data_IF_355769819306
#
_entry.id   IF_355769819306
#
_cell.length_a   1.000
_cell.length_b   1.000
_cell.length_c   1.000
_cell.angle_alpha   90.00
_cell.angle_beta   90.00
_cell.angle_gamma   90.00
#
_symmetry.space_group_name_H-M   'P 1'
#
loop_
_entity.id
_entity.type
_entity.pdbx_description
1 polymer ?
2 non-polymer ?
3 water ?
#
# COMPACT_ATOMS: atom_id res chain seq x y z
N UNK A 1 -13.80 8.73 10.15
CA UNK A 1 -14.77 8.20 9.17
C UNK A 1 -14.38 6.78 8.77
N UNK A 2 -15.26 6.13 7.99
CA UNK A 2 -14.97 4.79 7.50
C UNK A 2 -14.81 4.87 6.00
N UNK A 3 -13.61 4.51 5.52
CA UNK A 3 -13.29 4.56 4.10
C UNK A 3 -13.39 3.16 3.50
N UNK A 4 -14.25 2.98 2.49
CA UNK A 4 -14.38 1.68 1.84
C UNK A 4 -13.23 1.54 0.84
N UNK A 5 -13.03 0.33 0.34
CA UNK A 5 -11.92 0.10 -0.60
C UNK A 5 -12.37 -0.26 -2.01
N UNK A 6 -13.59 0.12 -2.37
CA UNK A 6 -14.11 -0.14 -3.70
C UNK A 6 -13.31 0.71 -4.69
N UNK A 7 -12.86 1.86 -4.20
CA UNK A 7 -12.07 2.77 -5.01
C UNK A 7 -10.80 3.05 -4.21
N UNK A 8 -9.79 3.62 -4.86
CA UNK A 8 -8.56 3.94 -4.18
C UNK A 8 -8.89 4.92 -3.05
N UNK A 9 -8.33 4.67 -1.85
CA UNK A 9 -8.62 5.56 -0.71
C UNK A 9 -7.83 6.87 -0.80
N UNK A 10 -8.32 7.80 -1.61
CA UNK A 10 -7.67 9.09 -1.78
C UNK A 10 -8.24 10.13 -0.83
N UNK A 11 -7.36 10.92 -0.22
CA UNK A 11 -7.77 11.97 0.69
C UNK A 11 -7.00 13.25 0.39
N UNK A 12 -7.48 14.35 0.94
CA UNK A 12 -6.80 15.62 0.78
C UNK A 12 -5.90 15.83 1.97
N UNK A 13 -4.69 16.31 1.72
CA UNK A 13 -3.74 16.56 2.79
C UNK A 13 -3.27 18.01 2.70
N UNK A 14 -2.82 18.56 3.83
CA UNK A 14 -2.30 19.92 3.86
C UNK A 14 -0.85 19.82 4.32
N UNK A 15 0.06 20.30 3.48
CA UNK A 15 1.48 20.24 3.82
C UNK A 15 2.24 21.35 3.11
N UNK A 16 3.20 21.94 3.83
CA UNK A 16 3.98 23.01 3.24
C UNK A 16 3.09 24.12 2.72
N UNK A 17 1.94 24.32 3.37
CA UNK A 17 1.02 25.36 2.96
C UNK A 17 0.33 25.04 1.65
N UNK A 18 0.47 23.80 1.20
CA UNK A 18 -0.15 23.38 -0.06
C UNK A 18 -1.21 22.32 0.21
N UNK A 19 -2.15 22.19 -0.73
CA UNK A 19 -3.20 21.18 -0.63
C UNK A 19 -2.92 20.18 -1.74
N UNK A 20 -2.84 18.90 -1.38
CA UNK A 20 -2.57 17.85 -2.34
C UNK A 20 -3.42 16.62 -2.07
N UNK A 21 -3.59 15.78 -3.08
CA UNK A 21 -4.35 14.56 -2.94
C UNK A 21 -3.34 13.44 -2.71
N UNK A 22 -3.61 12.58 -1.73
CA UNK A 22 -2.69 11.48 -1.43
C UNK A 22 -3.44 10.20 -1.16
N UNK A 23 -2.74 9.08 -1.28
CA UNK A 23 -3.31 7.76 -1.10
C UNK A 23 -2.97 7.14 0.26
N UNK A 24 -3.99 6.73 1.00
CA UNK A 24 -3.78 6.10 2.31
C UNK A 24 -3.26 4.69 1.98
N UNK A 25 -1.97 4.47 2.25
CA UNK A 25 -1.33 3.22 1.92
C UNK A 25 -0.79 2.41 3.10
N UNK A 26 -1.56 1.42 3.56
CA UNK A 26 -1.13 0.58 4.68
C UNK A 26 0.06 -0.28 4.33
N UNK A 27 0.35 -0.40 3.03
CA UNK A 27 1.47 -1.21 2.59
C UNK A 27 2.75 -0.40 2.47
N UNK A 28 2.65 0.90 2.74
CA UNK A 28 3.80 1.79 2.65
C UNK A 28 4.39 2.11 4.03
N UNK A 29 5.68 1.81 4.18
CA UNK A 29 6.40 2.08 5.43
C UNK A 29 6.51 3.59 5.67
N UNK A 30 6.79 4.32 4.60
CA UNK A 30 6.95 5.77 4.68
C UNK A 30 5.93 6.51 3.84
N UNK A 31 6.00 7.84 3.93
CA UNK A 31 5.13 8.73 3.19
C UNK A 31 6.03 9.39 2.16
N UNK A 32 5.66 9.29 0.89
CA UNK A 32 6.47 9.89 -0.16
C UNK A 32 5.57 10.66 -1.11
N UNK A 33 5.94 11.92 -1.34
CA UNK A 33 5.18 12.80 -2.21
C UNK A 33 5.98 13.19 -3.44
N UNK A 34 5.27 13.58 -4.49
CA UNK A 34 5.92 14.02 -5.73
C UNK A 34 6.73 15.27 -5.45
N UNK A 35 7.60 15.65 -6.37
CA UNK A 35 8.44 16.82 -6.18
C UNK A 35 7.70 18.05 -5.66
N UNK A 36 8.22 18.60 -4.57
CA UNK A 36 7.66 19.79 -3.95
C UNK A 36 8.75 20.34 -3.04
N UNK A 37 8.55 21.56 -2.57
CA UNK A 37 9.52 22.18 -1.68
C UNK A 37 9.11 22.05 -0.22
N UNK A 38 10.07 21.76 0.63
CA UNK A 38 9.84 21.64 2.07
C UNK A 38 10.99 22.33 2.80
N UNK A 39 10.68 23.01 3.91
CA UNK A 39 11.68 23.72 4.72
C UNK A 39 12.52 22.79 5.60
N UNK A 40 13.70 23.26 5.98
CA UNK A 40 14.56 22.48 6.84
C UNK A 40 15.61 21.64 6.15
N UNK A 41 16.36 20.89 6.95
CA UNK A 41 17.40 20.04 6.43
C UNK A 41 16.84 18.71 5.91
N UNK A 42 17.62 18.05 5.05
CA UNK A 42 17.21 16.76 4.49
C UNK A 42 18.42 15.89 4.18
N UNK A 43 18.16 14.61 3.93
CA UNK A 43 19.19 13.66 3.60
C UNK A 43 18.63 12.67 2.58
N UNK A 44 19.48 12.17 1.67
CA UNK A 44 19.03 11.21 0.64
C UNK A 44 18.66 9.85 1.22
N UNK A 45 17.75 9.17 0.52
CA UNK A 45 17.30 7.85 0.93
C UNK A 45 16.82 7.09 -0.30
N UNK A 46 17.02 5.78 -0.29
CA UNK A 46 16.57 4.92 -1.38
C UNK A 46 15.41 4.10 -0.84
N UNK A 47 14.25 4.22 -1.46
CA UNK A 47 13.08 3.45 -1.04
C UNK A 47 12.69 2.52 -2.17
N UNK A 48 12.22 1.33 -1.83
CA UNK A 48 11.85 0.37 -2.84
C UNK A 48 10.41 -0.08 -2.83
N UNK A 49 9.89 -0.39 -4.02
CA UNK A 49 8.52 -0.84 -4.15
C UNK A 49 8.44 -1.73 -5.37
N UNK A 50 7.23 -1.98 -5.86
CA UNK A 50 7.09 -2.81 -7.04
C UNK A 50 7.83 -2.04 -8.14
N UNK A 51 8.82 -2.67 -8.74
CA UNK A 51 9.56 -1.99 -9.80
C UNK A 51 11.00 -1.62 -9.47
N UNK A 52 11.33 -1.63 -8.18
CA UNK A 52 12.69 -1.28 -7.80
C UNK A 52 12.75 -0.09 -6.88
N UNK A 53 13.93 0.53 -6.80
CA UNK A 53 14.12 1.68 -5.92
C UNK A 53 14.22 3.03 -6.64
N UNK A 54 13.86 4.08 -5.91
CA UNK A 54 13.97 5.45 -6.41
C UNK A 54 14.67 6.24 -5.31
N UNK A 55 15.32 7.34 -5.69
CA UNK A 55 16.01 8.17 -4.72
C UNK A 55 15.10 9.34 -4.34
N UNK A 56 14.97 9.58 -3.04
CA UNK A 56 14.12 10.65 -2.54
C UNK A 56 14.85 11.49 -1.50
N UNK A 57 14.28 12.63 -1.16
CA UNK A 57 14.86 13.50 -0.14
C UNK A 57 14.06 13.26 1.13
N UNK A 58 14.75 13.06 2.25
CA UNK A 58 14.07 12.82 3.52
C UNK A 58 14.02 14.04 4.43
N UNK A 59 12.81 14.55 4.68
CA UNK A 59 12.61 15.70 5.56
C UNK A 59 11.92 15.20 6.82
N UNK A 60 12.47 15.55 7.99
CA UNK A 60 11.88 15.10 9.24
C UNK A 60 11.09 16.20 9.96
N UNK A 61 10.25 15.78 10.90
CA UNK A 61 9.45 16.70 11.69
C UNK A 61 8.70 17.70 10.81
N UNK A 62 7.91 17.18 9.88
CA UNK A 62 7.13 18.00 8.97
C UNK A 62 5.65 17.96 9.34
N UNK A 63 5.07 19.12 9.67
CA UNK A 63 3.66 19.19 10.03
C UNK A 63 2.80 18.83 8.83
N UNK A 64 1.78 18.03 9.06
CA UNK A 64 0.90 17.59 7.98
C UNK A 64 -0.51 17.44 8.55
N UNK A 65 -1.51 17.60 7.69
CA UNK A 65 -2.91 17.46 8.12
C UNK A 65 -3.62 16.56 7.11
N UNK A 66 -4.23 15.49 7.61
CA UNK A 66 -4.94 14.52 6.75
C UNK A 66 -6.40 14.42 7.16
N UNK A 67 -7.31 14.75 6.25
CA UNK A 67 -8.74 14.71 6.53
C UNK A 67 -9.06 15.43 7.83
N UNK A 68 -8.41 16.57 8.04
CA UNK A 68 -8.66 17.35 9.24
C UNK A 68 -7.85 16.94 10.46
N UNK A 69 -7.15 15.81 10.36
CA UNK A 69 -6.34 15.33 11.47
C UNK A 69 -4.89 15.76 11.35
N UNK A 70 -4.42 16.54 12.32
CA UNK A 70 -3.05 17.02 12.32
C UNK A 70 -2.08 15.95 12.83
N UNK A 71 -0.85 16.01 12.33
CA UNK A 71 0.19 15.07 12.73
C UNK A 71 1.52 15.65 12.28
N UNK A 72 2.60 15.02 12.69
CA UNK A 72 3.93 15.48 12.30
C UNK A 72 4.81 14.25 12.13
N UNK A 73 5.73 14.31 11.17
CA UNK A 73 6.59 13.17 10.94
C UNK A 73 7.49 13.34 9.73
N UNK A 74 8.13 12.26 9.32
CA UNK A 74 9.02 12.29 8.19
C UNK A 74 8.25 12.19 6.87
N UNK A 75 8.61 13.07 5.94
CA UNK A 75 7.98 13.09 4.63
C UNK A 75 9.09 12.98 3.58
N UNK A 76 8.94 12.02 2.67
CA UNK A 76 9.93 11.81 1.61
C UNK A 76 9.45 12.52 0.34
N UNK A 77 10.39 13.08 -0.41
CA UNK A 77 10.05 13.79 -1.63
C UNK A 77 10.91 13.27 -2.77
N UNK A 78 10.25 12.82 -3.84
CA UNK A 78 10.98 12.30 -4.98
C UNK A 78 10.11 11.92 -6.15
N UNK A 79 10.66 11.21 -7.15
CA UNK A 79 9.95 10.79 -8.35
C UNK A 79 8.96 9.63 -8.19
N UNK A 80 8.07 9.75 -7.20
CA UNK A 80 7.07 8.72 -6.99
C UNK A 80 5.94 8.92 -8.00
N UNK A 81 5.44 7.83 -8.59
CA UNK A 81 4.36 7.95 -9.57
C UNK A 81 3.05 8.50 -9.00
N UNK A 82 2.94 8.54 -7.67
CA UNK A 82 1.73 9.06 -7.03
C UNK A 82 2.02 9.40 -5.56
N UNK A 83 1.22 10.30 -4.98
CA UNK A 83 1.42 10.69 -3.58
C UNK A 83 0.96 9.58 -2.64
N UNK A 84 1.84 9.16 -1.73
CA UNK A 84 1.52 8.09 -0.80
C UNK A 84 1.67 8.49 0.66
N UNK A 85 0.65 8.17 1.46
CA UNK A 85 0.70 8.44 2.90
C UNK A 85 0.95 7.07 3.52
N UNK A 86 2.13 6.90 4.11
CA UNK A 86 2.48 5.63 4.70
C UNK A 86 2.09 5.47 6.15
N UNK A 87 2.50 4.35 6.72
CA UNK A 87 2.19 4.03 8.11
C UNK A 87 2.73 5.02 9.15
N UNK A 88 3.87 5.66 8.86
CA UNK A 88 4.44 6.60 9.81
C UNK A 88 3.50 7.75 10.16
N UNK A 89 2.56 8.03 9.27
CA UNK A 89 1.58 9.10 9.50
C UNK A 89 0.19 8.53 9.77
N UNK A 90 -0.11 7.38 9.17
CA UNK A 90 -1.41 6.75 9.38
C UNK A 90 -1.62 6.44 10.86
N UNK A 91 -0.55 6.04 11.57
CA UNK A 91 -0.67 5.73 12.99
C UNK A 91 -1.07 6.97 13.80
N UNK A 92 -0.48 8.10 13.45
CA UNK A 92 -0.72 9.36 14.14
C UNK A 92 -2.16 9.87 14.08
N UNK A 93 -2.85 9.57 12.99
CA UNK A 93 -4.24 10.02 12.87
C UNK A 93 -5.19 8.92 13.35
N UNK A 94 -4.62 7.87 13.94
CA UNK A 94 -5.42 6.78 14.46
C UNK A 94 -6.11 5.91 13.44
N UNK A 95 -5.47 5.72 12.29
CA UNK A 95 -6.04 4.91 11.22
C UNK A 95 -5.77 3.42 11.42
N UNK A 96 -6.81 2.59 11.27
CA UNK A 96 -6.67 1.15 11.42
C UNK A 96 -7.44 0.41 10.33
N UNK A 97 -7.06 -0.84 10.10
CA UNK A 97 -7.72 -1.70 9.12
C UNK A 97 -8.75 -2.50 9.89
N UNK A 98 -9.95 -2.66 9.34
CA UNK A 98 -10.98 -3.42 10.02
C UNK A 98 -11.80 -4.29 9.10
N UNK A 99 -12.07 -5.52 9.56
CA UNK A 99 -12.86 -6.48 8.80
C UNK A 99 -13.33 -7.60 9.74
N UNK B 1 -11.27 -8.35 12.71
CA UNK B 1 -10.34 -7.78 13.71
C UNK B 1 -9.92 -6.38 13.36
N UNK B 2 -9.28 -5.70 14.30
CA UNK B 2 -8.79 -4.34 14.10
C UNK B 2 -7.27 -4.39 14.14
N UNK B 3 -6.66 -3.99 13.04
CA UNK B 3 -5.21 -3.99 12.92
C UNK B 3 -4.64 -2.59 12.92
N UNK B 4 -3.80 -2.28 13.90
CA UNK B 4 -3.17 -0.97 13.96
C UNK B 4 -2.01 -0.99 12.97
N UNK B 5 -1.41 0.16 12.70
CA UNK B 5 -0.33 0.22 11.72
C UNK B 5 1.06 0.58 12.25
N UNK B 6 1.28 0.35 13.53
CA UNK B 6 2.57 0.65 14.13
C UNK B 6 3.63 -0.28 13.55
N UNK B 7 3.17 -1.40 13.01
CA UNK B 7 4.04 -2.39 12.38
C UNK B 7 3.37 -2.73 11.06
N UNK B 8 4.08 -3.42 10.17
CA UNK B 8 3.50 -3.80 8.88
C UNK B 8 2.31 -4.73 9.09
N UNK B 9 1.21 -4.49 8.36
CA UNK B 9 0.02 -5.33 8.48
C UNK B 9 0.19 -6.66 7.76
N UNK B 10 1.10 -7.49 8.28
CA UNK B 10 1.37 -8.79 7.70
C UNK B 10 0.41 -9.82 8.27
N UNK B 11 -0.12 -10.68 7.40
CA UNK B 11 -1.06 -11.70 7.84
C UNK B 11 -0.79 -13.00 7.12
N UNK B 12 -1.32 -14.09 7.65
CA UNK B 12 -1.14 -15.39 7.03
C UNK B 12 -2.27 -15.61 6.03
N UNK B 13 -1.90 -16.07 4.83
CA UNK B 13 -2.88 -16.37 3.79
C UNK B 13 -2.69 -17.82 3.39
N UNK B 14 -3.73 -18.42 2.83
CA UNK B 14 -3.62 -19.81 2.38
C UNK B 14 -4.05 -19.86 0.93
N UNK B 15 -3.18 -20.38 0.08
CA UNK B 15 -3.46 -20.51 -1.34
C UNK B 15 -2.79 -21.77 -1.85
N UNK B 16 -3.53 -22.56 -2.63
CA UNK B 16 -3.00 -23.80 -3.16
C UNK B 16 -2.65 -24.76 -2.03
N UNK B 17 -3.40 -24.68 -0.94
CA UNK B 17 -3.15 -25.55 0.20
C UNK B 17 -1.91 -25.20 1.02
N UNK B 18 -1.25 -24.10 0.67
CA UNK B 18 -0.05 -23.69 1.40
C UNK B 18 -0.23 -22.36 2.11
N UNK B 19 0.47 -22.21 3.24
CA UNK B 19 0.39 -20.98 4.03
C UNK B 19 1.54 -20.05 3.65
N UNK B 20 1.24 -18.76 3.52
CA UNK B 20 2.23 -17.76 3.16
C UNK B 20 1.94 -16.49 3.94
N UNK B 21 2.92 -15.61 4.01
CA UNK B 21 2.75 -14.32 4.68
C UNK B 21 2.56 -13.26 3.61
N UNK B 22 1.57 -12.39 3.81
CA UNK B 22 1.29 -11.33 2.85
C UNK B 22 0.95 -10.03 3.56
N UNK B 23 1.10 -8.91 2.85
CA UNK B 23 0.85 -7.58 3.38
C UNK B 23 -0.50 -7.00 2.95
N UNK B 24 -1.32 -6.61 3.91
CA UNK B 24 -2.62 -6.01 3.61
C UNK B 24 -2.28 -4.61 3.11
N UNK B 25 -2.46 -4.39 1.81
CA UNK B 25 -2.09 -3.12 1.17
C UNK B 25 -3.26 -2.34 0.54
N UNK B 26 -3.75 -1.31 1.24
CA UNK B 26 -4.85 -0.51 0.71
C UNK B 26 -4.42 0.33 -0.48
N UNK B 27 -3.11 0.51 -0.63
CA UNK B 27 -2.59 1.28 -1.75
C UNK B 27 -2.46 0.47 -3.02
N UNK B 28 -2.61 -0.85 -2.91
CA UNK B 28 -2.50 -1.72 -4.08
C UNK B 28 -3.84 -2.07 -4.71
N UNK B 29 -3.94 -1.82 -6.02
CA UNK B 29 -5.18 -2.12 -6.75
C UNK B 29 -5.40 -3.62 -6.83
N UNK B 30 -4.32 -4.34 -7.11
CA UNK B 30 -4.34 -5.78 -7.28
C UNK B 30 -3.54 -6.54 -6.23
N UNK B 31 -3.58 -7.85 -6.33
CA UNK B 31 -2.88 -8.77 -5.42
C UNK B 31 -1.77 -9.47 -6.19
N UNK B 32 -0.53 -9.30 -5.74
CA UNK B 32 0.60 -9.94 -6.41
C UNK B 32 1.44 -10.72 -5.42
N UNK B 33 1.70 -11.99 -5.77
CA UNK B 33 2.48 -12.88 -4.95
C UNK B 33 3.77 -13.29 -5.63
N UNK B 34 4.74 -13.70 -4.81
CA UNK B 34 6.03 -14.14 -5.31
C UNK B 34 5.83 -15.40 -6.17
N UNK B 35 6.82 -15.70 -6.99
CA UNK B 35 6.74 -16.86 -7.87
C UNK B 35 6.21 -18.10 -7.17
N UNK B 36 5.23 -18.74 -7.79
CA UNK B 36 4.59 -19.94 -7.26
C UNK B 36 3.81 -20.57 -8.43
N UNK B 37 3.27 -21.75 -8.21
CA UNK B 37 2.51 -22.42 -9.25
C UNK B 37 1.02 -22.30 -8.96
N UNK B 38 0.23 -22.08 -10.02
CA UNK B 38 -1.21 -21.98 -9.91
C UNK B 38 -1.82 -22.71 -11.11
N UNK B 39 -3.01 -23.30 -10.93
CA UNK B 39 -3.68 -24.02 -12.01
C UNK B 39 -4.31 -23.15 -13.10
N UNK B 40 -4.57 -23.77 -14.26
CA UNK B 40 -5.19 -23.06 -15.36
C UNK B 40 -4.28 -22.24 -16.25
N UNK B 41 -4.90 -21.47 -17.13
CA UNK B 41 -4.14 -20.61 -18.05
C UNK B 41 -4.07 -19.22 -17.45
N UNK B 42 -3.02 -18.48 -17.79
CA UNK B 42 -2.85 -17.14 -17.27
C UNK B 42 -2.80 -16.11 -18.40
N UNK B 43 -3.07 -14.87 -18.05
CA UNK B 43 -3.05 -13.77 -19.00
C UNK B 43 -1.93 -12.81 -18.60
N UNK B 44 -1.40 -12.04 -19.57
CA UNK B 44 -0.32 -11.11 -19.24
C UNK B 44 -0.83 -9.80 -18.62
N UNK B 45 -0.01 -9.23 -17.75
CA UNK B 45 -0.36 -7.96 -17.14
C UNK B 45 0.90 -7.23 -16.69
N UNK B 46 0.84 -5.90 -16.76
CA UNK B 46 1.92 -5.02 -16.36
C UNK B 46 1.38 -4.21 -15.19
N UNK B 47 2.08 -4.26 -14.05
CA UNK B 47 1.65 -3.50 -12.89
C UNK B 47 2.76 -2.53 -12.50
N UNK B 48 2.38 -1.30 -12.17
CA UNK B 48 3.36 -0.30 -11.81
C UNK B 48 3.37 0.10 -10.36
N UNK B 49 4.58 0.27 -9.83
CA UNK B 49 4.75 0.66 -8.44
C UNK B 49 5.76 1.79 -8.33
N UNK B 50 6.26 1.99 -7.11
CA UNK B 50 7.23 3.05 -6.84
C UNK B 50 8.45 3.09 -7.76
N UNK B 51 9.04 1.92 -8.04
CA UNK B 51 10.22 1.90 -8.88
C UNK B 51 10.02 1.68 -10.37
N UNK B 52 8.77 1.51 -10.79
CA UNK B 52 8.49 1.27 -12.19
C UNK B 52 7.49 0.13 -12.37
N UNK B 53 7.57 -0.58 -13.49
CA UNK B 53 6.67 -1.69 -13.76
C UNK B 53 7.37 -3.05 -13.83
N UNK B 54 6.57 -4.10 -13.65
CA UNK B 54 7.06 -5.47 -13.74
C UNK B 54 5.99 -6.28 -14.46
N UNK B 55 6.41 -7.31 -15.17
CA UNK B 55 5.50 -8.20 -15.89
C UNK B 55 5.06 -9.30 -14.94
N UNK B 56 3.77 -9.62 -14.95
CA UNK B 56 3.26 -10.67 -14.06
C UNK B 56 2.30 -11.60 -14.80
N UNK B 57 1.97 -12.73 -14.16
CA UNK B 57 1.05 -13.70 -14.75
C UNK B 57 -0.26 -13.52 -13.99
N UNK B 58 -1.36 -13.35 -14.73
CA UNK B 58 -2.66 -13.16 -14.09
C UNK B 58 -3.53 -14.41 -14.10
N UNK B 59 -3.88 -14.89 -12.91
CA UNK B 59 -4.75 -16.05 -12.76
C UNK B 59 -6.05 -15.55 -12.16
N UNK B 60 -7.19 -16.01 -12.71
CA UNK B 60 -8.48 -15.57 -12.20
C UNK B 60 -9.23 -16.64 -11.41
N UNK B 61 -10.17 -16.19 -10.58
CA UNK B 61 -11.00 -17.09 -9.79
C UNK B 61 -10.19 -18.09 -8.96
N UNK B 62 -9.12 -17.60 -8.35
CA UNK B 62 -8.27 -18.44 -7.51
C UNK B 62 -8.71 -18.38 -6.04
N UNK B 63 -8.95 -19.55 -5.43
CA UNK B 63 -9.37 -19.54 -4.02
C UNK B 63 -8.19 -19.08 -3.15
N UNK B 64 -8.46 -18.16 -2.23
CA UNK B 64 -7.42 -17.68 -1.34
C UNK B 64 -8.02 -17.25 0.00
N UNK B 65 -7.40 -17.74 1.08
CA UNK B 65 -7.85 -17.41 2.43
C UNK B 65 -6.94 -16.31 2.98
N UNK B 66 -7.54 -15.32 3.62
CA UNK B 66 -6.79 -14.20 4.19
C UNK B 66 -7.22 -14.05 5.64
N UNK B 67 -6.33 -14.37 6.56
CA UNK B 67 -6.64 -14.29 7.98
C UNK B 67 -7.88 -15.11 8.29
N UNK B 68 -8.06 -16.22 7.59
CA UNK B 68 -9.22 -17.06 7.83
C UNK B 68 -10.43 -16.71 7.00
N UNK B 69 -10.44 -15.51 6.39
CA UNK B 69 -11.56 -15.11 5.55
C UNK B 69 -11.40 -15.64 4.14
N UNK B 70 -12.40 -16.38 3.66
CA UNK B 70 -12.37 -16.97 2.33
C UNK B 70 -12.64 -15.97 1.21
N UNK B 71 -11.83 -16.04 0.17
CA UNK B 71 -11.98 -15.18 -0.98
C UNK B 71 -11.68 -15.99 -2.24
N UNK B 72 -12.18 -15.54 -3.37
CA UNK B 72 -11.93 -16.21 -4.64
C UNK B 72 -11.79 -15.12 -5.67
N UNK B 73 -10.56 -14.87 -6.10
CA UNK B 73 -10.35 -13.82 -7.07
C UNK B 73 -9.06 -13.88 -7.85
N UNK B 74 -8.76 -12.77 -8.51
CA UNK B 74 -7.57 -12.64 -9.32
C UNK B 74 -6.31 -12.50 -8.49
N UNK B 75 -5.34 -13.36 -8.79
CA UNK B 75 -4.05 -13.36 -8.11
C UNK B 75 -2.97 -13.21 -9.17
N UNK B 76 -2.07 -12.25 -8.97
CA UNK B 76 -0.99 -12.02 -9.90
C UNK B 76 0.27 -12.68 -9.35
N UNK B 77 1.10 -13.21 -10.23
CA UNK B 77 2.33 -13.87 -9.81
C UNK B 77 3.49 -13.34 -10.62
N UNK B 78 4.52 -12.87 -9.93
CA UNK B 78 5.68 -12.34 -10.61
C UNK B 78 6.78 -11.93 -9.65
N UNK B 79 7.80 -11.21 -10.14
CA UNK B 79 8.94 -10.73 -9.36
C UNK B 79 8.64 -9.56 -8.43
N UNK B 80 7.65 -9.73 -7.56
CA UNK B 80 7.31 -8.67 -6.63
C UNK B 80 8.28 -8.73 -5.45
N UNK B 81 8.65 -7.56 -4.88
CA UNK B 81 9.57 -7.59 -3.74
C UNK B 81 8.99 -8.29 -2.53
N UNK B 82 7.66 -8.32 -2.43
CA UNK B 82 6.99 -8.96 -1.30
C UNK B 82 5.53 -9.31 -1.65
N UNK B 83 4.96 -10.28 -0.95
CA UNK B 83 3.57 -10.67 -1.20
C UNK B 83 2.63 -9.55 -0.76
N UNK B 84 1.77 -9.09 -1.67
CA UNK B 84 0.84 -8.01 -1.34
C UNK B 84 -0.62 -8.34 -1.68
N UNK B 85 -1.50 -8.09 -0.71
CA UNK B 85 -2.93 -8.32 -0.90
C UNK B 85 -3.57 -6.97 -1.21
N UNK B 86 -4.04 -6.82 -2.44
CA UNK B 86 -4.65 -5.55 -2.85
C UNK B 86 -6.13 -5.42 -2.61
N UNK B 87 -6.68 -4.27 -3.01
CA UNK B 87 -8.10 -3.99 -2.81
C UNK B 87 -9.06 -4.99 -3.44
N UNK B 88 -8.63 -5.66 -4.52
CA UNK B 88 -9.51 -6.63 -5.16
C UNK B 88 -9.93 -7.73 -4.18
N UNK B 89 -9.02 -8.09 -3.28
CA UNK B 89 -9.33 -9.11 -2.30
C UNK B 89 -9.72 -8.50 -0.95
N UNK B 90 -9.16 -7.33 -0.62
CA UNK B 90 -9.51 -6.67 0.64
C UNK B 90 -11.01 -6.39 0.68
N UNK B 91 -11.59 -6.04 -0.47
CA UNK B 91 -13.02 -5.77 -0.52
C UNK B 91 -13.81 -7.06 -0.31
N UNK B 92 -13.30 -8.17 -0.80
CA UNK B 92 -13.98 -9.45 -0.64
C UNK B 92 -14.12 -9.85 0.83
N UNK B 93 -13.13 -9.51 1.65
CA UNK B 93 -13.19 -9.86 3.07
C UNK B 93 -13.81 -8.75 3.93
N UNK B 94 -14.33 -7.71 3.27
CA UNK B 94 -14.98 -6.63 3.99
C UNK B 94 -14.06 -5.72 4.78
N UNK B 95 -12.86 -5.49 4.25
CA UNK B 95 -11.90 -4.63 4.92
C UNK B 95 -12.13 -3.16 4.61
N UNK B 96 -11.96 -2.31 5.63
CA UNK B 96 -12.12 -0.86 5.47
C UNK B 96 -11.07 -0.16 6.31
N UNK B 97 -10.85 1.12 6.03
CA UNK B 97 -9.90 1.92 6.79
C UNK B 97 -10.77 2.76 7.73
N UNK B 98 -10.30 2.97 8.95
CA UNK B 98 -11.06 3.72 9.93
C UNK B 98 -10.19 4.60 10.81
N UNK B 99 -10.65 5.83 11.04
CA UNK B 99 -9.95 6.76 11.92
C UNK B 99 -10.90 7.86 12.39
X LIG C 1 -0.47 -3.68 -7.60
X LIG C 1 0.62 5.61 -11.57
X LIG C 1 0.64 5.18 -10.26
X LIG C 1 1.51 4.13 -9.83
X LIG C 1 2.35 3.50 -10.81
X LIG C 1 2.30 3.96 -12.15
X LIG C 1 1.42 5.02 -12.52
X LIG C 1 4.10 -1.16 -1.77
X LIG C 1 3.18 -0.79 -2.99
X LIG C 1 2.29 0.46 -2.79
X LIG C 1 3.32 -1.05 -0.55
X LIG C 1 4.62 -2.66 -1.90
X LIG C 1 5.78 -3.07 -0.94
X LIG C 1 5.55 -3.25 0.45
X LIG C 1 6.61 -3.61 1.33
X LIG C 1 7.92 -3.81 0.82
X LIG C 1 8.17 -3.65 -0.58
X LIG C 1 7.11 -3.27 -1.45
X LIG C 1 5.35 -0.26 -1.67
X LIG C 1 5.80 0.07 -0.43
X LIG C 1 7.00 0.90 -0.24
X LIG C 1 7.85 0.60 1.05
X LIG C 1 7.08 0.07 2.16
X LIG C 1 8.50 1.93 1.51
X LIG C 1 7.57 2.97 0.88
X LIG C 1 7.50 4.36 1.17
X LIG C 1 6.56 5.15 0.46
X LIG C 1 5.71 4.57 -0.52
X LIG C 1 5.78 3.18 -0.81
X LIG C 1 6.73 2.39 -0.10
X LIG C 1 5.91 0.13 -2.69
X LIG C 1 1.92 1.08 -4.09
X LIG C 1 1.47 2.48 -4.16
X LIG C 1 1.46 2.92 -5.62
X LIG C 1 2.70 3.06 -6.32
X LIG C 1 2.72 3.45 -7.68
X LIG C 1 1.49 3.71 -8.38
X LIG C 1 0.26 3.57 -7.68
X LIG C 1 0.24 3.17 -6.31
X LIG C 1 0.92 0.20 -4.83
X LIG C 1 1.32 -0.56 -5.89
X LIG C 1 0.30 -1.43 -6.65
X LIG C 1 0.04 -0.64 -7.85
X LIG C 1 -1.15 -0.02 -8.02
X LIG C 1 -1.18 0.65 -9.20
X LIG C 1 -2.41 1.35 -9.50
X LIG C 1 -2.07 -0.07 -7.22
X LIG C 1 0.76 -2.90 -7.02
X LIG C 1 1.89 -2.97 -8.09
X LIG C 1 1.26 -3.65 -5.74
X LIG C 1 2.49 -0.54 -6.26
#
# INVERSE_FOLDING_TARGET
>A
PQITLWQRPLVTIKIGGQLKEALLDTGADDTVLEEMSLPGRWKPKMIGGIGGFIKVRQYDQIPIEICGHKAIGTVLVGPTPTNVIGRNLLTQIGCTLNF
>B
PQITLWQRPLVTIKIGGQLKEALLDTGADDTVLEEMSLPGRWKPKMIGGIGGFIKVRQYDQIPIEICGHKAIGTVLVGPTPTNVIGRNLLTQIGCTLNF
>C hetero
1 5AH C1 C2 N3 C4 C5 C6 C7 C8 C9 C10 O11 C12 C13 C14 C15 C16 C17 C18 C19 N20 C21 C22 O23 C24 C25 C26 C27 C28 C29 C30 O31 N32 C33 C34 C35 C36 C37 C38 C39 N40 C41 C42 N51 C43 O44 C45 O46 C47 C48 C49 O50
#
